data_IF_862505240157
#
_entry.id   IF_862505240157
#
_cell.length_a   1.000
_cell.length_b   1.000
_cell.length_c   1.000
_cell.angle_alpha   90.00
_cell.angle_beta   90.00
_cell.angle_gamma   90.00
#
_symmetry.space_group_name_H-M   'P 1'
#
loop_
_entity.id
_entity.type
_entity.pdbx_description
1 polymer ?
#
# COMPACT_ATOMS: atom_id res chain seq x y z
N UNK A 1 -4.26 2.60 -16.37
CA UNK A 1 -4.69 2.71 -15.23
C UNK A 1 -4.47 1.44 -14.74
N UNK A 2 -3.77 1.00 -13.50
CA UNK A 2 -3.25 -0.01 -12.89
C UNK A 2 -3.88 0.04 -11.24
N UNK A 3 -4.59 -1.01 -11.27
CA UNK A 3 -4.93 -1.74 -10.28
C UNK A 3 -4.10 -2.74 -9.00
N UNK A 4 -3.33 -2.71 -7.83
CA UNK A 4 -2.71 -3.52 -7.49
C UNK A 4 -3.25 -4.23 -6.02
N UNK A 5 -3.96 -5.33 -5.96
CA UNK A 5 -4.44 -5.81 -4.46
C UNK A 5 -4.06 -6.95 -4.17
N UNK A 6 -3.39 -6.61 -2.71
CA UNK A 6 -2.87 -8.16 -2.28
C UNK A 6 -1.68 -8.64 -2.65
N UNK A 7 -0.72 -7.99 -3.48
CA UNK A 7 0.41 -8.38 -3.63
C UNK A 7 2.25 -7.11 -3.93
N UNK A 8 2.05 -6.23 -3.62
CA UNK A 8 2.81 -5.36 -3.44
C UNK A 8 3.67 -5.79 -1.97
N UNK A 9 3.21 -6.19 -0.92
CA UNK A 9 3.65 -6.71 0.41
C UNK A 9 4.38 -7.81 0.54
N UNK A 10 4.17 -8.57 -0.94
CA UNK A 10 4.99 -9.86 -1.36
C UNK A 10 6.00 -9.80 -2.07
N UNK A 11 6.19 -8.07 -2.84
CA UNK A 11 7.64 -8.53 -3.60
C UNK A 11 8.68 -8.04 -2.95
N UNK A 12 9.81 -8.57 -3.52
CA UNK A 12 11.10 -8.61 -2.99
C UNK A 12 12.06 -6.79 -2.89
N UNK A 13 11.41 -6.25 -3.86
CA UNK A 13 11.76 -4.84 -3.81
C UNK A 13 10.38 -3.88 -4.54
N UNK A 14 10.09 -3.69 -3.24
CA UNK A 14 8.67 -2.19 -3.54
C UNK A 14 9.04 -1.33 -4.76
N UNK A 15 9.98 -1.06 -4.20
CA UNK A 15 10.71 0.41 -5.74
C UNK A 15 10.48 -0.63 -6.95
N UNK A 16 11.23 -1.40 -7.56
CA UNK A 16 11.27 -1.77 -8.45
C UNK A 16 9.05 -2.07 -8.84
N UNK A 17 8.58 -2.70 -8.19
CA UNK A 17 7.38 -3.12 -8.45
C UNK A 17 7.01 -1.69 -8.68
N UNK A 18 6.44 -0.53 -7.68
CA UNK A 18 6.35 0.73 -8.09
C UNK A 18 6.75 1.74 -9.43
N UNK A 19 7.66 1.06 -10.00
CA UNK A 19 8.51 1.59 -11.25
C UNK A 19 7.62 0.92 -12.51
N UNK A 20 7.73 -0.26 -12.22
CA UNK A 20 6.98 -1.00 -13.14
C UNK A 20 5.52 -1.32 -13.42
N UNK A 21 4.62 -0.38 -12.38
CA UNK A 21 3.55 0.32 -12.22
C UNK A 21 3.49 1.48 -12.90
N UNK A 22 4.38 2.65 -12.75
CA UNK A 22 4.18 3.88 -13.57
C UNK A 22 5.37 3.52 -15.02
N UNK A 23 6.02 2.45 -15.34
CA UNK A 23 6.52 2.39 -16.76
C UNK A 23 4.87 1.63 -17.52
N UNK A 24 3.96 1.21 -16.97
CA UNK A 24 3.13 0.74 -17.96
C UNK A 24 1.94 1.90 -17.61
N UNK A 25 1.67 2.56 -16.48
CA UNK A 25 0.74 3.65 -16.67
C UNK A 25 0.90 4.96 -17.74
N UNK A 26 -0.18 5.37 -18.53
CA UNK A 26 0.16 6.30 -18.83
C UNK A 26 0.51 8.10 -17.94
N UNK A 27 0.91 9.02 -18.47
CA UNK A 27 1.20 10.63 -17.76
C UNK A 27 -0.76 10.64 -17.38
N UNK A 28 -0.44 11.22 -16.21
CA UNK A 28 -1.79 11.63 -15.54
C UNK A 28 -2.63 10.26 -15.08
N UNK A 29 -2.33 8.90 -15.51
CA UNK A 29 -2.91 7.89 -14.92
C UNK A 29 -2.86 7.41 -13.85
N UNK A 30 -4.03 7.01 -13.42
CA UNK A 30 -4.35 6.53 -11.63
C UNK A 30 -3.49 5.26 -11.63
N UNK A 31 -2.64 5.33 -10.28
CA UNK A 31 -2.33 4.06 -9.56
C UNK A 31 -3.08 3.71 -8.31
N UNK A 32 -3.48 2.75 -8.26
CA UNK A 32 -4.18 2.19 -6.59
C UNK A 32 -3.61 0.79 -6.44
N UNK A 33 -2.90 1.38 -5.54
CA UNK A 33 -2.55 -0.28 -4.76
C UNK A 33 -3.40 -0.42 -3.24
N UNK A 34 -3.72 -1.86 -3.43
CA UNK A 34 -4.25 -2.07 -1.78
C UNK A 34 -3.87 -3.01 -1.45
N UNK A 35 -3.67 -3.42 0.38
CA UNK A 35 -2.55 -4.56 0.98
C UNK A 35 -3.03 -4.63 2.07
N UNK A 36 -2.24 -5.53 2.78
CA UNK A 36 -2.74 -5.76 3.69
C UNK A 36 -1.72 -5.01 4.63
N UNK A 37 -2.27 -4.10 5.66
CA UNK A 37 -1.30 -3.01 6.96
C UNK A 37 -2.52 -2.36 7.84
N UNK A 38 -2.02 -2.39 9.06
CA UNK A 38 -3.15 -2.49 10.13
C UNK A 38 -2.60 -0.71 10.42
N UNK A 39 -3.88 0.00 10.35
CA UNK A 39 -4.31 1.86 10.84
C UNK A 39 -3.10 1.99 11.92
N UNK A 40 -2.30 3.17 11.88
CA UNK A 40 -1.67 3.13 13.00
C UNK A 40 -2.05 2.89 14.21
N UNK A 41 -3.20 3.33 14.49
CA UNK A 41 -4.21 3.52 16.04
C UNK A 41 -4.28 2.04 16.48
N UNK A 42 -4.57 1.45 16.27
CA UNK A 42 -4.99 -0.33 15.74
C UNK A 42 -3.85 -1.38 15.98
N UNK A 43 -2.56 -0.89 15.92
CA UNK A 43 -1.61 -1.51 15.68
C UNK A 43 -1.05 -2.15 17.36
N UNK A 44 -1.35 -1.46 18.13
CA UNK A 44 -1.11 -1.71 20.01
C UNK A 44 -2.78 -3.05 20.16
N UNK A 45 -3.32 -3.06 19.70
CA UNK A 45 -4.70 -3.73 20.28
C UNK A 45 -4.50 -5.74 20.23
N UNK A 46 -5.17 -5.81 21.36
CA UNK A 46 -5.44 -7.37 21.20
C UNK A 46 -5.60 -7.92 19.50
N UNK A 47 -6.35 -7.22 19.08
CA UNK A 47 -6.95 -8.22 17.63
C UNK A 47 -5.65 -7.79 17.00
N UNK A 48 -5.10 -6.92 16.82
CA UNK A 48 -3.76 -6.55 15.84
C UNK A 48 -3.04 -7.44 16.16
N UNK A 49 -2.73 -8.29 17.52
CA UNK A 49 -1.29 -9.23 17.86
C UNK A 49 -2.32 -10.62 17.62
N UNK A 50 -3.26 -10.74 17.45
CA UNK A 50 -4.10 -12.00 16.89
C UNK A 50 -3.82 -12.14 15.51
N UNK A 51 -4.35 -10.77 14.80
CA UNK A 51 -3.83 -11.06 12.77
C UNK A 51 -2.40 -10.91 12.80
N UNK A 52 -1.49 -10.16 12.84
CA UNK A 52 -0.37 -10.49 13.00
C UNK A 52 0.13 -11.58 13.47
N UNK A 53 -0.26 -12.35 14.15
CA UNK A 53 -0.21 -13.94 14.62
C UNK A 53 -0.39 -14.68 13.38
N UNK A 54 -1.43 -14.14 12.99
CA UNK A 54 -1.93 -14.99 11.72
C UNK A 54 -1.16 -14.81 9.90
N UNK A 55 -1.19 -13.98 10.45
CA UNK A 55 -0.44 -12.88 8.81
C UNK A 55 0.39 -12.09 9.25
N UNK A 56 1.70 -11.50 8.92
CA UNK A 56 2.89 -10.74 9.29
C UNK A 56 2.60 -9.16 8.27
N UNK A 57 2.02 -10.17 6.86
CA UNK A 57 1.83 -8.82 6.54
C UNK A 57 0.63 -7.61 6.87
N UNK A 58 -0.12 -8.27 8.28
CA UNK A 58 -0.55 -6.75 8.75
C UNK A 58 0.03 -5.74 9.53
N UNK A 59 1.88 -6.40 9.37
CA UNK A 59 2.68 -5.11 9.60
C UNK A 59 3.09 -4.17 9.10
N UNK A 60 2.65 -4.39 7.64
CA UNK A 60 3.51 -3.95 6.69
C UNK A 60 2.44 -1.96 6.57
N UNK A 61 3.37 -1.09 5.76
CA UNK A 61 2.76 0.38 5.64
C UNK A 61 2.68 0.21 4.41
N UNK A 62 1.64 1.45 3.70
CA UNK A 62 1.96 1.96 2.47
C UNK A 62 2.96 2.67 2.01
N UNK A 63 3.64 2.07 0.64
CA UNK A 63 4.89 2.63 0.31
C UNK A 63 4.90 3.67 -0.35
N UNK A 64 4.41 4.50 0.39
CA UNK A 64 4.53 6.14 0.04
C UNK A 64 5.30 6.85 0.21
N UNK A 65 6.24 6.48 0.95
CA UNK A 65 8.20 6.88 1.11
C UNK A 65 8.87 6.55 0.52
N UNK A 66 8.25 5.48 -0.87
CA UNK A 66 9.32 5.26 -2.07
C UNK A 66 8.83 6.02 -3.04
N UNK A 67 7.80 6.77 -3.21
CA UNK A 67 7.46 7.96 -4.22
C UNK A 67 8.51 9.06 -4.53
N UNK A 68 8.50 9.42 -5.25
CA UNK A 68 8.68 10.78 -5.56
C UNK A 68 8.48 12.26 -5.11
N UNK A 69 8.86 12.76 -4.20
CA UNK A 69 8.63 13.99 -3.63
C UNK A 69 7.65 15.06 -4.27
N UNK A 70 7.38 15.16 -6.18
CA UNK A 70 6.50 15.61 -7.10
C UNK A 70 5.38 14.62 -6.94
N UNK A 71 5.16 13.58 -6.16
CA UNK A 71 3.88 12.96 -6.18
C UNK A 71 3.33 12.94 -4.68
N UNK A 72 1.88 13.28 -4.43
CA UNK A 72 0.77 13.34 -3.72
C UNK A 72 -0.07 12.55 -3.37
N UNK A 73 0.47 10.97 -2.50
CA UNK A 73 -0.16 10.04 -2.43
C UNK A 73 -1.62 10.20 -1.70
N UNK A 74 -2.81 9.66 -1.35
CA UNK A 74 -3.87 9.27 -0.86
C UNK A 74 -3.94 8.32 -0.27
N UNK A 75 -3.51 8.06 1.23
CA UNK A 75 -3.99 7.33 1.83
C UNK A 75 -5.13 6.84 2.57
N UNK A 76 -5.95 5.95 2.55
CA UNK A 76 -6.92 5.36 2.97
C UNK A 76 -6.44 4.09 3.69
N UNK A 77 -7.74 3.72 4.79
CA UNK A 77 -7.45 2.32 5.48
C UNK A 77 -8.83 1.58 5.78
N UNK A 78 -9.28 0.65 5.08
CA UNK A 78 -10.48 0.20 4.77
C UNK A 78 -10.56 -1.14 5.27
N UNK A 79 -11.52 -2.29 5.08
CA UNK A 79 -11.71 -3.58 5.70
C UNK A 79 -11.34 -3.19 7.23
N UNK A 80 -12.20 -2.33 7.84
CA UNK A 80 -12.22 -2.47 9.23
C UNK A 80 -10.92 -1.54 9.80
N UNK A 81 -9.81 -1.18 9.03
CA UNK A 81 -8.46 -0.43 9.16
C UNK A 81 -7.24 -1.79 9.20
N UNK A 82 -7.92 -2.82 8.29
CA UNK A 82 -7.01 -3.72 8.50
C UNK A 82 -6.43 -3.44 6.99
N UNK A 83 -6.64 -3.30 6.08
CA UNK A 83 -6.20 -3.20 4.39
C UNK A 83 -5.62 -1.62 4.72
N UNK A 84 -4.83 -1.03 3.72
CA UNK A 84 -4.48 0.17 3.41
C UNK A 84 -4.67 0.05 2.29
N UNK A 85 -5.26 1.22 1.55
CA UNK A 85 -5.14 1.68 -0.16
C UNK A 85 -4.46 3.59 -0.32
N UNK A 86 -3.30 2.86 -1.12
CA UNK A 86 -3.12 3.90 -1.75
C UNK A 86 -3.33 4.16 -3.09
N UNK A 87 -3.42 5.62 -3.53
CA UNK A 87 -3.72 5.84 -4.45
C UNK A 87 -3.36 7.55 -4.71
N UNK A 88 -2.64 7.52 -6.01
CA UNK A 88 -1.85 8.56 -6.73
C UNK A 88 -1.91 8.49 -8.31
N UNK A 89 -1.50 9.78 -9.32
CA UNK A 89 -1.36 9.83 -10.54
C UNK A 89 -0.23 9.89 -10.97
N UNK A 90 0.12 9.31 -11.85
CA UNK A 90 1.21 9.05 -12.80
C UNK A 90 1.36 10.30 -13.14
N UNK A 91 3.08 11.39 -12.97
CA UNK A 91 3.17 12.73 -13.26
C UNK A 91 3.49 13.14 -15.10
#
# INVERSE_FOLDING_TARGET
MVISSGGINTYDDWKKGLEEMSRVTRSGGLIVISDEGLKPEKRDTWLARRLIAMNSLYTMEPPSDLLSDEINPEIEYIYRDTFYGLKFRKP
#
